data_IF_868371479541
#
_entry.id   IF_868371479541
#
_cell.length_a   1.000
_cell.length_b   1.000
_cell.length_c   1.000
_cell.angle_alpha   90.00
_cell.angle_beta   90.00
_cell.angle_gamma   90.00
#
_symmetry.space_group_name_H-M   'P 1'
#
loop_
_entity.id
_entity.type
_entity.pdbx_description
1 polymer ?
#
# COMPACT_ATOMS: atom_id res chain seq x y z
N UNK A 1 11.15 -1.73 3.49
CA UNK A 1 11.41 -1.03 1.57
C UNK A 1 11.48 0.52 2.67
N UNK A 2 12.30 0.92 1.72
CA UNK A 2 13.00 2.18 2.25
C UNK A 2 12.28 3.16 0.95
N UNK A 3 12.64 4.77 1.75
CA UNK A 3 12.01 5.93 1.40
C UNK A 3 12.93 6.33 0.16
N UNK A 4 12.58 6.97 -1.19
CA UNK A 4 13.33 6.78 -1.97
C UNK A 4 13.99 8.14 -1.84
N UNK A 5 13.35 9.10 -1.11
CA UNK A 5 14.07 10.09 -0.82
C UNK A 5 15.07 10.13 0.38
N UNK A 6 15.24 9.68 1.31
CA UNK A 6 16.21 9.77 2.45
C UNK A 6 16.48 8.11 2.87
N UNK A 7 16.05 7.26 2.30
CA UNK A 7 16.93 6.03 2.51
C UNK A 7 16.90 5.26 3.80
N UNK A 8 15.64 5.69 4.44
CA UNK A 8 15.12 4.96 5.96
C UNK A 8 14.06 4.04 5.74
N UNK A 9 14.09 3.17 6.32
CA UNK A 9 12.63 2.58 6.22
C UNK A 9 11.72 2.74 6.41
N UNK A 10 10.57 3.05 5.71
CA UNK A 10 9.14 3.04 5.98
C UNK A 10 8.43 2.71 7.11
N UNK A 11 7.14 2.94 7.25
CA UNK A 11 5.80 2.29 7.88
C UNK A 11 4.49 2.39 7.36
N UNK A 12 4.18 1.28 7.56
CA UNK A 12 2.76 0.56 7.35
C UNK A 12 1.72 1.98 7.79
N UNK A 13 1.25 2.57 6.97
CA UNK A 13 0.45 3.80 7.71
C UNK A 13 -1.25 3.02 7.47
N UNK A 14 -1.43 2.41 6.67
CA UNK A 14 -2.85 1.81 6.40
C UNK A 14 -2.60 0.31 5.67
N UNK A 15 -3.17 -0.87 6.00
CA UNK A 15 -3.73 -1.92 5.59
C UNK A 15 -5.02 -2.33 5.28
N UNK A 16 -5.36 -2.32 4.11
CA UNK A 16 -7.19 -2.68 3.68
C UNK A 16 -6.86 -3.51 2.78
N UNK A 17 -8.19 -4.36 2.71
CA UNK A 17 -8.47 -5.20 1.48
C UNK A 17 -9.27 -4.47 0.60
N UNK A 18 -8.71 -4.59 -1.13
CA UNK A 18 -9.65 -3.96 -2.11
C UNK A 18 -9.84 -5.58 -3.04
N UNK A 19 -11.12 -5.26 -3.17
CA UNK A 19 -11.73 -6.80 -4.32
C UNK A 19 -12.12 -5.71 -5.52
N UNK A 20 -11.52 -6.55 -6.14
CA UNK A 20 -11.95 -6.55 -7.85
C UNK A 20 -13.14 -7.49 -8.50
N UNK A 21 -13.66 -7.54 -9.36
CA UNK A 21 -14.31 -8.49 -10.36
C UNK A 21 -15.57 -9.26 -9.38
N UNK A 22 -16.07 -8.74 -8.11
CA UNK A 22 -16.92 -9.34 -7.85
C UNK A 22 -18.31 -8.65 -7.96
N UNK A 23 -18.25 -8.69 -9.11
CA UNK A 23 -19.95 -8.18 -9.57
C UNK A 23 -20.84 -9.11 -10.43
N UNK A 24 -20.20 -9.75 -11.19
CA UNK A 24 -21.13 -10.89 -11.37
C UNK A 24 -20.39 -12.10 -11.33
N UNK A 25 -21.08 -13.44 -11.38
CA UNK A 25 -20.62 -14.68 -11.50
C UNK A 25 -19.62 -15.30 -12.46
N UNK A 26 -19.78 -14.72 -13.74
CA UNK A 26 -18.66 -14.61 -14.47
C UNK A 26 -17.87 -13.86 -14.84
N UNK A 27 -17.91 -13.34 -13.98
CA UNK A 27 -16.06 -12.16 -13.82
C UNK A 27 -15.18 -12.68 -12.07
N UNK A 28 -13.90 -12.89 -12.85
CA UNK A 28 -12.97 -13.61 -11.75
C UNK A 28 -13.10 -12.78 -10.36
N UNK A 29 -13.41 -12.96 -9.26
CA UNK A 29 -12.82 -12.60 -8.04
C UNK A 29 -11.61 -12.48 -7.70
N UNK A 30 -11.03 -11.37 -7.86
CA UNK A 30 -9.81 -11.03 -6.56
C UNK A 30 -9.66 -10.12 -5.67
N UNK A 31 -8.93 -10.53 -4.76
CA UNK A 31 -8.78 -10.07 -3.13
C UNK A 31 -7.51 -9.81 -3.33
N UNK A 32 -7.05 -8.49 -2.98
CA UNK A 32 -5.78 -7.74 -2.29
C UNK A 32 -5.55 -7.78 -1.25
N UNK A 33 -4.36 -7.88 -0.34
CA UNK A 33 -4.30 -7.29 0.64
C UNK A 33 -3.13 -5.76 -0.24
N UNK A 34 -4.15 -4.45 0.36
CA UNK A 34 -3.15 -3.31 0.45
C UNK A 34 -2.74 -2.67 1.52
N UNK A 35 -2.06 -2.25 1.23
CA UNK A 35 -0.59 -1.56 2.33
C UNK A 35 0.18 -0.08 2.32
N UNK A 36 -0.69 1.21 2.73
CA UNK A 36 0.05 2.49 2.24
C UNK A 36 0.99 2.66 2.86
N UNK A 37 2.17 2.82 2.36
CA UNK A 37 3.54 3.42 3.14
C UNK A 37 4.08 4.21 3.30
N UNK A 38 4.32 4.99 4.10
CA UNK A 38 4.94 6.20 4.60
C UNK A 38 6.00 6.31 5.26
N UNK A 39 7.05 7.60 4.88
CA UNK A 39 8.54 8.08 5.29
C UNK A 39 7.60 8.49 6.96
N UNK A 40 8.49 7.93 8.07
CA UNK A 40 8.72 8.02 9.35
C UNK A 40 9.55 8.82 9.48
N UNK A 41 10.14 9.73 9.28
CA UNK A 41 12.05 10.45 9.31
C UNK A 41 11.07 11.75 9.24
N UNK A 42 11.08 12.48 10.27
CA UNK A 42 10.40 13.56 10.69
C UNK A 42 10.96 15.37 9.99
N UNK A 43 12.28 14.84 9.28
CA UNK A 43 12.95 16.21 8.50
C UNK A 43 13.24 15.32 7.32
N UNK A 44 12.16 14.79 6.31
CA UNK A 44 11.95 14.19 4.83
C UNK A 44 10.98 14.94 4.48
N UNK A 45 10.75 15.48 3.73
CA UNK A 45 9.39 15.88 2.44
C UNK A 45 8.66 14.81 2.76
N UNK A 46 8.88 13.58 2.33
CA UNK A 46 7.51 13.26 2.18
C UNK A 46 7.15 12.19 3.91
N UNK A 47 7.41 12.95 4.94
CA UNK A 47 7.26 12.54 6.40
C UNK A 47 5.77 12.41 6.32
N UNK A 48 5.55 11.57 7.04
CA UNK A 48 3.44 10.80 6.76
C UNK A 48 2.53 10.80 5.56
N UNK A 49 3.48 11.04 4.51
CA UNK A 49 3.29 11.13 3.00
C UNK A 49 2.91 9.76 2.68
N UNK A 50 2.12 9.13 2.23
CA UNK A 50 2.15 8.26 1.40
C UNK A 50 3.11 7.89 0.22
N UNK A 51 4.05 7.41 0.38
CA UNK A 51 5.17 7.32 -0.73
C UNK A 51 4.74 6.41 -1.79
N UNK A 52 4.49 5.05 -0.97
CA UNK A 52 4.41 4.03 -2.07
C UNK A 52 3.07 3.41 -1.79
N UNK A 53 2.18 2.19 -2.65
CA UNK A 53 0.90 1.88 -1.75
C UNK A 53 1.32 0.04 -2.82
N UNK A 54 1.65 -0.85 -1.60
CA UNK A 54 1.93 -2.52 -1.99
C UNK A 54 0.85 -2.87 -2.06
N UNK A 55 0.31 -3.66 -3.25
CA UNK A 55 -0.76 -4.48 -3.57
C UNK A 55 -0.47 -5.73 -4.13
N UNK A 56 -0.87 -6.51 -2.64
CA UNK A 56 -0.74 -8.31 -2.92
C UNK A 56 -1.88 -9.06 -3.12
N UNK A 57 -1.74 -9.82 -3.80
CA UNK A 57 -3.49 -10.57 -4.04
C UNK A 57 -3.25 -11.32 -3.42
N UNK A 58 -4.34 -12.11 -2.47
CA UNK A 58 -4.17 -13.08 -1.61
C UNK A 58 -5.28 -14.21 -2.34
N UNK A 59 -6.43 -13.93 -3.08
CA UNK A 59 -7.38 -14.90 -4.11
C UNK A 59 -7.01 -14.45 -5.23
#
# INVERSE_FOLDING_TARGET
MKCPLCDIEMMIQKTYMEVEGDTSPDTVTKVFNVQDMTCRNPKCENFEKVVETVKNQIL
#
